data_IF_551957177591
#
_entry.id   IF_551957177591
#
_cell.length_a   1.000
_cell.length_b   1.000
_cell.length_c   1.000
_cell.angle_alpha   90.00
_cell.angle_beta   90.00
_cell.angle_gamma   90.00
#
_symmetry.space_group_name_H-M   'P 1'
#
loop_
_entity.id
_entity.type
_entity.pdbx_description
1 polymer ?
#
# COMPACT_ATOMS: atom_id res chain seq x y z
N UNK A 1 -28.82 -95.70 -5.91
CA UNK A 1 -29.95 -94.49 -6.21
C UNK A 1 -28.95 -93.27 -5.86
N UNK A 2 -28.56 -92.64 -7.22
CA UNK A 2 -28.38 -91.08 -6.96
C UNK A 2 -28.58 -90.38 -6.08
N UNK A 3 -27.34 -89.39 -5.88
CA UNK A 3 -27.51 -87.99 -5.73
C UNK A 3 -26.07 -87.50 -4.89
N UNK A 4 -25.25 -86.67 -5.70
CA UNK A 4 -23.99 -85.72 -5.80
C UNK A 4 -24.95 -84.62 -4.79
N UNK A 5 -24.10 -84.04 -4.23
CA UNK A 5 -24.24 -82.73 -3.76
C UNK A 5 -22.74 -81.80 -3.21
N UNK A 6 -22.01 -80.98 -4.16
CA UNK A 6 -20.87 -80.31 -4.64
C UNK A 6 -21.41 -79.28 -3.38
N UNK A 7 -20.34 -79.63 -2.50
CA UNK A 7 -20.19 -78.19 -1.91
C UNK A 7 -18.41 -77.52 -1.54
N UNK A 8 -18.17 -77.09 -2.52
CA UNK A 8 -17.27 -76.41 -3.18
C UNK A 8 -17.04 -74.92 -1.51
N UNK A 9 -16.23 -75.92 -0.52
CA UNK A 9 -15.62 -74.82 0.21
C UNK A 9 -14.90 -73.81 -0.09
N UNK A 10 -15.31 -72.37 -0.51
CA UNK A 10 -14.56 -71.31 -0.13
C UNK A 10 -13.58 -71.06 0.69
N UNK A 11 -12.10 -71.45 0.24
CA UNK A 11 -11.36 -70.90 1.09
C UNK A 11 -11.43 -69.23 0.99
N UNK A 12 -11.85 -68.55 1.74
CA UNK A 12 -11.63 -67.41 2.16
C UNK A 12 -10.51 -66.82 2.71
N UNK A 13 -9.20 -66.47 1.98
CA UNK A 13 -7.93 -65.84 3.02
C UNK A 13 -7.99 -65.30 4.16
N UNK A 14 -7.57 -65.90 5.38
CA UNK A 14 -7.76 -64.97 6.43
C UNK A 14 -6.97 -64.14 6.47
N UNK A 15 -7.36 -62.90 6.58
CA UNK A 15 -6.66 -61.49 6.10
C UNK A 15 -5.62 -61.44 7.49
N UNK A 16 -4.44 -61.14 6.78
CA UNK A 16 -3.08 -60.87 7.74
C UNK A 16 -3.33 -59.72 8.19
N UNK A 17 -4.05 -59.21 9.56
CA UNK A 17 -4.09 -58.48 9.80
C UNK A 17 -2.92 -57.60 10.85
N UNK A 18 -1.85 -58.47 11.19
CA UNK A 18 -0.54 -58.25 11.84
C UNK A 18 -0.47 -57.60 10.92
N UNK A 19 0.32 -58.10 9.47
CA UNK A 19 1.21 -56.94 8.84
C UNK A 19 0.54 -55.19 8.20
N UNK A 20 -0.92 -55.63 8.29
CA UNK A 20 -1.24 -54.29 7.93
C UNK A 20 -1.37 -53.42 8.88
N UNK A 21 -1.31 -53.53 10.30
CA UNK A 21 -1.23 -52.71 11.06
C UNK A 21 0.20 -52.38 11.75
N UNK A 22 1.67 -52.86 11.22
CA UNK A 22 2.58 -52.09 11.66
C UNK A 22 2.61 -51.24 10.15
N UNK A 23 2.47 -51.85 8.71
CA UNK A 23 2.21 -50.71 8.02
C UNK A 23 1.93 -49.57 8.82
N UNK A 24 0.48 -49.87 8.75
CA UNK A 24 -0.26 -48.62 9.00
C UNK A 24 0.24 -47.58 10.48
N UNK A 25 1.30 -48.54 11.29
CA UNK A 25 2.23 -47.37 12.27
C UNK A 25 3.05 -46.89 11.74
N UNK A 26 3.83 -47.83 10.84
CA UNK A 26 4.87 -47.13 10.03
C UNK A 26 4.69 -45.82 9.17
N UNK A 27 3.58 -46.01 8.58
CA UNK A 27 3.25 -44.51 7.66
C UNK A 27 2.76 -43.13 8.65
N UNK A 28 1.99 -44.04 9.91
CA UNK A 28 1.50 -42.81 10.63
C UNK A 28 3.02 -42.16 10.98
N UNK A 29 4.22 -43.36 11.58
CA UNK A 29 4.72 -42.46 12.15
C UNK A 29 6.06 -41.59 11.03
N UNK A 30 5.78 -42.18 10.13
CA UNK A 30 6.43 -41.12 8.15
C UNK A 30 5.71 -40.29 8.51
N UNK A 31 4.39 -40.26 8.10
CA UNK A 31 3.38 -39.41 7.95
C UNK A 31 3.58 -37.95 9.35
N UNK A 32 3.81 -38.47 11.02
CA UNK A 32 3.75 -37.55 11.50
C UNK A 32 5.45 -37.24 11.27
N UNK A 33 6.35 -38.10 10.66
CA UNK A 33 7.85 -37.24 10.89
C UNK A 33 7.71 -35.79 10.03
N UNK A 34 7.04 -36.24 8.55
CA UNK A 34 7.22 -35.51 7.90
C UNK A 34 6.22 -34.05 8.00
N UNK A 35 5.18 -34.09 8.60
CA UNK A 35 4.85 -33.47 9.09
C UNK A 35 5.68 -32.36 9.87
N UNK A 36 6.15 -32.89 11.15
CA UNK A 36 6.97 -32.08 11.73
C UNK A 36 8.43 -31.33 10.86
N UNK A 37 9.27 -32.45 10.04
CA UNK A 37 9.55 -31.96 9.25
C UNK A 37 9.35 -30.45 8.54
N UNK A 38 7.96 -30.37 7.60
CA UNK A 38 7.18 -29.57 7.38
C UNK A 38 7.46 -28.29 7.79
N UNK A 39 6.70 -28.83 9.35
CA UNK A 39 6.50 -27.40 9.84
C UNK A 39 7.85 -26.90 10.36
N UNK A 40 9.13 -27.67 10.63
CA UNK A 40 10.13 -26.90 11.01
C UNK A 40 10.95 -26.63 10.28
N UNK A 41 11.25 -26.73 9.04
CA UNK A 41 11.72 -25.96 7.65
C UNK A 41 10.74 -24.92 7.51
N UNK A 42 10.09 -24.06 8.13
CA UNK A 42 9.65 -22.70 7.39
C UNK A 42 10.36 -22.37 6.28
N UNK A 43 9.53 -22.04 5.35
CA UNK A 43 10.52 -21.20 4.03
C UNK A 43 10.86 -20.25 4.01
N UNK A 44 12.36 -19.65 4.27
CA UNK A 44 12.88 -18.27 4.67
C UNK A 44 12.55 -17.23 3.57
N UNK A 45 12.15 -17.75 2.78
CA UNK A 45 11.06 -16.52 2.03
C UNK A 45 9.61 -16.14 2.36
N UNK A 46 8.84 -17.18 2.88
CA UNK A 46 8.01 -16.64 4.05
C UNK A 46 8.10 -16.36 4.82
N UNK A 47 9.38 -16.16 6.11
CA UNK A 47 9.89 -15.55 6.98
C UNK A 47 10.34 -13.91 6.23
N UNK A 48 10.92 -13.94 5.58
CA UNK A 48 11.57 -12.86 5.14
C UNK A 48 10.10 -11.77 4.43
N UNK A 49 8.94 -12.33 3.77
CA UNK A 49 8.08 -11.54 3.82
C UNK A 49 7.16 -11.16 4.49
N UNK A 50 6.96 -11.89 5.71
CA UNK A 50 6.43 -11.69 6.97
C UNK A 50 6.78 -10.50 7.69
N UNK A 51 8.41 -10.86 7.79
CA UNK A 51 9.02 -9.55 8.31
C UNK A 51 9.08 -8.45 7.86
N UNK A 52 9.31 -8.34 6.46
CA UNK A 52 9.28 -6.77 5.79
C UNK A 52 7.59 -6.18 5.30
N UNK A 53 6.54 -7.45 5.56
CA UNK A 53 5.31 -6.82 5.78
C UNK A 53 5.20 -6.18 7.68
N UNK A 54 5.58 -6.68 8.04
CA UNK A 54 5.17 -6.31 10.03
C UNK A 54 6.37 -4.70 9.80
N UNK A 55 7.41 -4.82 9.54
CA UNK A 55 8.19 -3.57 9.53
C UNK A 55 7.34 -2.52 8.93
N UNK A 56 7.17 -2.85 7.76
CA UNK A 56 6.13 -1.74 6.69
C UNK A 56 5.09 -1.22 7.58
N UNK A 57 4.59 -2.35 8.44
CA UNK A 57 3.36 -1.37 9.23
C UNK A 57 3.89 -0.92 10.47
N UNK A 58 4.50 -1.14 11.06
CA UNK A 58 5.76 -0.41 12.25
C UNK A 58 5.89 1.18 11.63
N UNK A 59 6.89 0.97 10.36
CA UNK A 59 7.21 2.31 9.97
C UNK A 59 6.13 3.17 9.87
N UNK A 60 4.59 2.68 9.11
CA UNK A 60 3.61 3.83 8.86
C UNK A 60 3.11 4.21 10.22
N UNK A 61 2.87 3.34 11.10
CA UNK A 61 3.06 3.59 12.67
C UNK A 61 3.48 5.11 12.56
N UNK A 62 4.92 4.88 13.03
CA UNK A 62 5.86 5.70 13.31
C UNK A 62 5.11 7.38 12.51
N UNK A 63 5.12 7.03 11.10
CA UNK A 63 4.89 8.74 10.16
C UNK A 63 3.45 8.49 10.93
N UNK A 64 2.73 7.91 10.80
CA UNK A 64 1.29 8.50 11.66
C UNK A 64 1.04 8.94 13.09
N UNK A 65 2.26 8.87 13.94
CA UNK A 65 2.83 9.44 15.14
C UNK A 65 3.08 10.78 14.71
N UNK A 66 4.20 10.64 14.09
CA UNK A 66 4.58 11.62 13.47
C UNK A 66 3.89 13.04 13.07
N UNK A 67 3.10 12.54 12.25
CA UNK A 67 2.02 13.47 11.34
C UNK A 67 1.03 13.80 12.70
N UNK A 68 0.28 13.15 13.50
CA UNK A 68 -0.54 13.45 14.28
C UNK A 68 -0.06 14.67 14.97
N UNK A 69 1.29 14.53 16.00
CA UNK A 69 1.99 15.66 16.58
C UNK A 69 2.30 16.65 15.78
N UNK A 70 2.67 16.63 14.42
CA UNK A 70 3.25 17.49 14.08
C UNK A 70 1.93 18.77 13.68
N UNK A 71 1.15 17.69 13.54
CA UNK A 71 -0.61 18.82 13.67
C UNK A 71 -1.14 19.30 14.64
N UNK A 72 -0.88 18.52 15.64
CA UNK A 72 -1.16 19.26 16.81
C UNK A 72 -0.44 20.21 17.37
N UNK A 73 0.72 20.80 16.62
CA UNK A 73 1.54 21.85 16.76
C UNK A 73 1.25 22.89 16.10
N UNK A 74 1.03 22.52 15.01
CA UNK A 74 0.63 23.51 13.82
C UNK A 74 -0.95 23.76 12.80
N UNK A 75 -1.35 22.58 13.46
CA UNK A 75 -2.28 22.57 12.48
C UNK A 75 -3.84 22.67 13.23
N UNK A 76 -5.14 22.67 12.24
CA UNK A 76 -6.24 22.39 13.26
C UNK A 76 -6.39 21.38 14.02
N UNK A 77 -7.10 21.15 15.23
CA UNK A 77 -7.67 20.23 16.08
C UNK A 77 -8.06 18.95 15.33
N UNK A 78 -7.80 17.94 16.03
CA UNK A 78 -8.37 16.81 15.20
C UNK A 78 -9.95 16.63 15.95
N UNK A 79 -10.88 15.95 15.09
CA UNK A 79 -11.77 16.48 15.69
C UNK A 79 -11.98 14.54 15.44
N UNK A 80 -12.30 14.59 17.18
CA UNK A 80 -12.04 12.97 17.38
C UNK A 80 -13.44 11.78 16.57
N UNK A 81 -14.92 13.03 16.61
CA UNK A 81 -15.90 12.14 15.85
C UNK A 81 -15.98 11.66 14.38
N UNK A 82 -14.71 12.40 13.71
CA UNK A 82 -14.07 12.19 12.32
C UNK A 82 -12.98 11.32 12.46
N UNK A 83 -12.13 11.61 13.24
CA UNK A 83 -10.78 11.07 13.05
C UNK A 83 -11.23 9.93 14.58
N UNK A 84 -11.35 8.98 14.57
CA UNK A 84 -11.35 7.94 15.23
C UNK A 84 -10.39 7.55 16.12
N UNK A 85 -9.16 7.40 15.63
CA UNK A 85 -7.74 6.63 16.05
C UNK A 85 -6.82 8.04 16.04
N UNK A 86 -7.85 9.42 16.12
CA UNK A 86 -6.69 10.69 15.89
C UNK A 86 -5.75 10.55 15.10
N UNK A 87 -5.73 10.43 14.21
CA UNK A 87 -4.58 9.68 13.21
C UNK A 87 -3.60 11.06 13.03
N UNK A 88 -4.24 12.52 12.59
CA UNK A 88 -4.26 13.55 11.98
C UNK A 88 -4.67 13.21 10.35
N UNK A 89 -4.71 12.12 9.65
CA UNK A 89 -4.76 11.72 8.57
C UNK A 89 -5.71 12.36 7.48
N UNK A 90 -6.90 12.23 8.64
CA UNK A 90 -8.46 12.86 8.32
C UNK A 90 -8.13 14.38 8.09
N UNK A 91 -8.94 14.83 6.78
CA UNK A 91 -9.18 16.20 6.57
C UNK A 91 -11.05 16.43 6.73
N UNK A 92 -11.07 17.71 5.81
CA UNK A 92 -12.37 18.22 6.15
C UNK A 92 -13.93 17.82 5.16
N UNK A 93 -15.11 17.96 5.69
CA UNK A 93 -15.94 17.37 4.66
C UNK A 93 -15.81 18.50 3.14
N UNK A 94 -15.36 19.82 3.80
CA UNK A 94 -15.37 20.81 2.49
C UNK A 94 -14.16 21.82 2.64
N UNK A 95 -13.61 22.08 2.09
CA UNK A 95 -12.87 23.35 1.60
C UNK A 95 -12.19 24.04 0.32
N UNK A 96 -11.64 25.32 0.63
CA UNK A 96 -11.74 25.50 -0.90
C UNK A 96 -10.35 24.61 -1.69
N UNK A 97 -9.40 23.95 -1.16
CA UNK A 97 -9.04 22.92 -2.21
C UNK A 97 -9.46 21.54 -2.43
N UNK A 98 -10.80 21.19 -1.96
CA UNK A 98 -12.03 19.96 -2.02
C UNK A 98 -11.70 19.80 -3.30
N UNK A 99 -11.81 18.56 -4.52
CA UNK A 99 -11.65 18.43 -5.84
C UNK A 99 -13.04 17.89 -5.75
N UNK A 100 -13.80 16.42 -5.09
CA UNK A 100 -14.45 15.56 -5.36
C UNK A 100 -15.37 15.17 -4.16
N UNK A 101 -16.00 14.61 -3.99
CA UNK A 101 -17.22 13.73 -3.38
C UNK A 101 -16.27 12.27 -2.59
N UNK A 102 -16.18 12.29 -1.27
CA UNK A 102 -15.28 11.36 -0.80
C UNK A 102 -16.16 10.54 0.40
N UNK A 103 -15.92 9.24 0.96
CA UNK A 103 -16.35 8.48 1.64
C UNK A 103 -15.71 8.47 2.80
N UNK A 104 -15.95 9.30 3.91
CA UNK A 104 -15.16 9.08 5.11
C UNK A 104 -15.02 8.02 6.07
N UNK A 105 -15.59 6.76 5.44
CA UNK A 105 -15.58 5.15 5.77
C UNK A 105 -14.23 5.16 5.44
N UNK A 106 -14.12 5.22 3.82
CA UNK A 106 -13.26 4.48 2.83
C UNK A 106 -11.61 5.35 3.32
N UNK A 107 -12.04 6.23 3.72
CA UNK A 107 -10.73 7.40 4.15
C UNK A 107 -10.03 6.60 5.47
N UNK A 108 -11.10 5.94 6.62
CA UNK A 108 -10.64 5.60 7.78
C UNK A 108 -9.88 4.17 7.96
N UNK A 109 -10.47 3.74 6.96
CA UNK A 109 -9.92 2.33 6.60
C UNK A 109 -8.38 2.58 5.87
N UNK A 110 -8.22 3.25 5.28
CA UNK A 110 -7.00 3.40 4.52
C UNK A 110 -5.73 3.74 6.18
N UNK A 111 -6.29 4.67 7.10
CA UNK A 111 -5.49 4.72 7.80
C UNK A 111 -4.82 3.46 8.72
N UNK A 112 -5.41 2.24 8.59
CA UNK A 112 -4.85 1.30 9.36
C UNK A 112 -3.29 1.18 8.80
N UNK A 113 -2.36 0.87 9.83
CA UNK A 113 -1.06 0.27 9.43
C UNK A 113 -0.69 -0.88 8.69
N UNK A 114 -1.74 -1.70 8.55
CA UNK A 114 -1.62 -2.99 8.11
C UNK A 114 -2.01 -2.55 6.30
N UNK A 115 -2.24 -1.41 5.93
CA UNK A 115 -2.21 -0.93 4.23
C UNK A 115 -0.49 -1.19 3.76
N UNK A 116 0.19 -0.31 4.95
CA UNK A 116 1.70 -0.97 4.27
C UNK A 116 2.06 -2.00 4.21
N UNK A 117 1.73 -3.12 5.25
CA UNK A 117 1.95 -4.37 5.02
C UNK A 117 1.47 -5.45 3.88
N UNK A 118 0.04 -4.92 3.66
CA UNK A 118 -0.46 -5.48 2.06
C UNK A 118 -0.07 -4.80 1.17
N UNK A 119 0.75 -3.66 0.74
CA UNK A 119 1.41 -3.26 -0.25
C UNK A 119 2.74 -3.98 -0.45
N UNK A 120 3.45 -4.21 0.82
CA UNK A 120 4.49 -5.50 0.59
C UNK A 120 4.41 -6.47 -0.03
N UNK A 121 2.75 -7.19 0.59
CA UNK A 121 2.79 -8.60 0.10
C UNK A 121 1.99 -8.25 -1.47
N UNK A 122 1.56 -7.29 -1.95
CA UNK A 122 1.67 -6.72 -3.22
C UNK A 122 2.37 -6.86 -4.13
N UNK A 123 3.88 -6.00 -3.72
CA UNK A 123 4.56 -5.70 -4.45
C UNK A 123 5.52 -7.34 -4.75
N UNK A 124 5.83 -8.24 -3.64
CA UNK A 124 6.12 -9.18 -3.60
C UNK A 124 5.45 -10.21 -4.54
N UNK A 125 4.07 -10.00 -4.83
CA UNK A 125 2.99 -11.05 -5.88
C UNK A 125 3.49 -10.31 -7.06
N UNK A 126 4.03 -8.95 -6.88
CA UNK A 126 4.52 -8.88 -8.50
C UNK A 126 6.26 -8.63 -8.48
N UNK A 127 6.59 -9.73 -7.84
CA UNK A 127 7.84 -10.23 -8.43
C UNK A 127 9.19 -8.83 -8.04
N UNK A 128 8.87 -8.22 -7.44
CA UNK A 128 9.24 -6.79 -6.70
C UNK A 128 10.68 -6.86 -5.60
N UNK A 129 11.43 -6.80 -6.09
CA UNK A 129 12.94 -6.92 -5.21
C UNK A 129 13.38 -5.72 -4.71
N UNK A 130 14.69 -6.01 -3.62
CA UNK A 130 14.97 -4.80 -2.83
C UNK A 130 15.59 -4.39 -3.98
N UNK A 131 15.66 -2.90 -3.93
CA UNK A 131 16.64 -2.03 -4.62
C UNK A 131 16.05 -1.53 -5.64
N UNK A 132 14.41 -2.31 -6.30
CA UNK A 132 13.92 -2.03 -7.14
C UNK A 132 13.33 -0.39 -7.73
N UNK A 133 13.16 -0.11 -8.57
CA UNK A 133 12.34 1.29 -8.54
C UNK A 133 11.02 1.12 -9.03
N UNK A 134 10.40 2.11 -8.48
CA UNK A 134 8.84 1.98 -8.88
C UNK A 134 8.69 3.46 -9.08
N UNK A 135 7.66 3.33 -9.94
CA UNK A 135 6.85 4.90 -9.87
C UNK A 135 5.58 5.13 -9.65
N UNK A 136 5.30 6.15 -8.68
CA UNK A 136 4.21 5.81 -7.90
C UNK A 136 3.25 7.68 -8.19
N UNK A 137 1.89 7.57 -8.84
CA UNK A 137 1.11 7.95 -8.92
C UNK A 137 0.53 8.94 -7.85
N UNK A 138 0.74 9.34 -6.99
CA UNK A 138 0.22 9.82 -5.68
C UNK A 138 -1.01 10.70 -5.64
N UNK A 139 -2.46 10.77 -5.11
CA UNK A 139 -3.56 12.00 -4.98
C UNK A 139 -3.00 11.91 -3.26
N UNK A 140 -3.66 12.99 -3.37
CA UNK A 140 -3.59 13.71 -1.78
C UNK A 140 -4.48 13.58 -1.29
N UNK A 141 -6.01 13.04 -2.25
CA UNK A 141 -7.30 12.84 -1.93
C UNK A 141 -7.24 11.23 -0.25
N UNK A 142 -6.00 10.49 -0.61
CA UNK A 142 -5.52 8.91 0.13
C UNK A 142 -4.30 9.24 0.78
N UNK A 143 -3.60 10.55 1.87
CA UNK A 143 -2.58 10.82 2.05
C UNK A 143 -1.87 9.66 2.98
N UNK A 144 -2.49 8.73 3.79
CA UNK A 144 -2.97 7.49 4.29
C UNK A 144 -1.86 6.33 3.77
N UNK A 145 -2.78 6.40 2.24
CA UNK A 145 -2.29 5.23 1.48
C UNK A 145 -1.01 6.03 0.61
N UNK A 146 -0.24 7.44 0.77
CA UNK A 146 0.82 7.64 0.44
C UNK A 146 1.95 7.41 1.35
N UNK A 147 1.52 7.41 3.09
CA UNK A 147 2.31 6.95 3.73
C UNK A 147 2.48 5.76 3.65
N UNK A 148 1.38 4.99 3.46
CA UNK A 148 1.66 3.47 3.25
C UNK A 148 2.21 2.97 2.36
N UNK A 149 2.86 3.56 1.34
CA UNK A 149 3.37 3.20 -0.19
C UNK A 149 4.79 3.76 -0.13
N UNK A 150 4.72 4.95 1.03
CA UNK A 150 6.47 4.88 1.04
C UNK A 150 6.71 4.03 2.54
N UNK A 151 6.19 3.76 3.06
CA UNK A 151 6.39 2.41 4.22
C UNK A 151 6.82 1.42 3.92
N UNK A 152 6.54 0.83 3.30
CA UNK A 152 6.45 -0.19 2.37
C UNK A 152 7.63 -0.25 1.15
N UNK A 153 7.73 1.00 0.17
CA UNK A 153 8.97 1.14 -0.02
C UNK A 153 10.16 1.41 1.16
N UNK A 154 10.46 2.13 2.01
CA UNK A 154 11.48 1.89 2.97
C UNK A 154 11.31 0.66 3.91
N UNK A 155 10.38 -0.49 3.70
CA UNK A 155 10.71 -1.69 4.28
C UNK A 155 11.06 -2.46 3.69
N UNK A 156 11.14 -2.55 2.01
CA UNK A 156 11.50 -3.44 0.59
C UNK A 156 12.98 -2.42 0.62
N UNK A 157 13.40 -1.15 1.01
CA UNK A 157 14.33 -0.63 0.09
C UNK A 157 14.51 -0.76 -1.23
N UNK A 158 13.55 -0.35 -1.25
CA UNK A 158 12.82 0.44 -3.21
C UNK A 158 12.75 1.59 -3.37
N UNK A 159 13.11 1.64 -4.63
CA UNK A 159 13.10 3.46 -5.08
C UNK A 159 12.38 3.91 -5.28
N UNK A 160 11.47 4.46 -4.72
CA UNK A 160 9.83 5.34 -5.48
C UNK A 160 10.16 6.50 -6.22
N UNK A 161 9.91 7.01 -6.96
CA UNK A 161 9.96 7.79 -7.64
C UNK A 161 8.33 8.31 -7.88
N UNK A 162 7.90 9.70 -6.84
CA UNK A 162 6.95 9.97 -6.89
C UNK A 162 6.42 10.91 -7.48
N UNK A 163 5.07 11.34 -8.46
CA UNK A 163 4.42 12.70 -8.26
C UNK A 163 3.09 12.07 -7.50
N UNK A 164 2.99 13.75 -7.28
CA UNK A 164 1.61 13.52 -6.12
C UNK A 164 0.78 14.64 -6.34
N UNK A 165 -0.40 15.04 -6.80
CA UNK A 165 -1.16 15.89 -6.64
C UNK A 165 -1.79 16.33 -5.29
N UNK A 166 -1.94 18.00 -5.59
CA UNK A 166 -1.85 18.44 -4.31
C UNK A 166 -3.82 18.22 -3.56
N UNK A 167 -4.45 18.90 -4.55
CA UNK A 167 -6.02 18.40 -4.25
C UNK A 167 -6.60 17.21 -3.88
N UNK A 168 -7.29 17.38 -3.27
CA UNK A 168 -7.63 15.80 -2.38
C UNK A 168 -9.42 16.43 -2.31
N UNK A 169 -10.18 14.68 -2.44
CA UNK A 169 -11.38 15.26 -2.33
C UNK A 169 -11.58 14.68 -0.96
N UNK A 170 -12.99 15.13 -0.49
CA UNK A 170 -13.23 15.19 0.73
C UNK A 170 -12.67 14.29 1.51
N UNK A 171 -12.38 14.46 2.92
CA UNK A 171 -11.61 13.50 3.77
C UNK A 171 -10.72 13.58 3.40
N UNK A 172 -10.13 13.36 2.79
CA UNK A 172 -8.19 13.47 2.27
C UNK A 172 -7.65 14.59 3.09
N UNK A 173 -6.20 14.55 2.42
CA UNK A 173 -5.04 16.17 2.67
C UNK A 173 -5.80 17.37 2.20
N UNK A 174 -7.19 17.86 2.66
CA UNK A 174 -7.73 18.74 1.68
C UNK A 174 -7.99 20.33 3.00
N UNK A 175 -6.77 19.96 4.27
CA UNK A 175 -7.09 20.86 4.86
C UNK A 175 -6.06 22.34 4.10
N UNK A 176 -6.41 23.37 3.57
CA UNK A 176 -5.35 24.21 3.40
C UNK A 176 -4.25 24.84 4.70
N UNK A 177 -4.73 24.67 5.76
CA UNK A 177 -4.02 24.48 7.42
C UNK A 177 -3.17 23.61 7.74
N UNK A 178 -3.23 22.67 7.05
CA UNK A 178 -2.80 21.22 7.42
C UNK A 178 -3.04 20.10 5.71
N UNK A 179 -2.23 20.62 4.78
CA UNK A 179 -1.97 19.87 3.74
C UNK A 179 -0.96 19.38 3.30
N UNK A 180 -0.94 17.93 2.15
CA UNK A 180 0.21 17.51 1.81
C UNK A 180 1.22 17.46 2.56
N UNK A 181 1.73 18.79 1.81
CA UNK A 181 3.01 19.32 1.89
C UNK A 181 3.60 19.36 3.30
N UNK A 182 2.95 20.08 4.24
CA UNK A 182 2.51 19.90 5.54
C UNK A 182 3.06 18.40 6.08
N UNK A 183 2.68 17.88 5.74
CA UNK A 183 2.31 16.38 6.29
C UNK A 183 3.69 15.98 6.12
N UNK A 184 4.15 16.10 4.58
CA UNK A 184 5.06 15.38 3.93
C UNK A 184 6.40 16.46 4.29
N UNK A 185 6.39 17.32 4.47
CA UNK A 185 7.57 18.19 5.53
C UNK A 185 7.94 17.84 6.90
N UNK A 186 6.71 17.74 7.38
CA UNK A 186 6.88 17.10 8.68
C UNK A 186 7.44 15.28 9.00
N UNK A 187 7.48 14.35 8.29
CA UNK A 187 7.79 13.20 8.07
C UNK A 187 9.19 13.31 7.48
N UNK A 188 9.63 14.14 6.35
CA UNK A 188 11.07 14.42 5.72
C UNK A 188 11.96 15.02 7.06
N UNK A 189 11.41 15.85 8.17
CA UNK A 189 12.08 16.72 8.77
C UNK A 189 12.30 15.40 10.18
N UNK A 190 11.51 14.51 10.42
CA UNK A 190 11.89 13.49 11.49
C UNK A 190 12.66 11.98 11.01
N UNK A 191 13.00 12.51 9.01
CA UNK A 191 13.84 11.32 8.82
C UNK A 191 13.17 10.32 8.88
N UNK A 192 11.40 9.91 8.73
CA UNK A 192 10.71 8.79 8.23
C UNK A 192 10.74 8.37 6.85
N UNK A 193 11.13 9.20 5.92
CA UNK A 193 11.11 9.25 4.55
C UNK A 193 12.04 10.14 4.12
N UNK A 194 13.03 9.64 3.02
CA UNK A 194 13.97 10.57 2.62
C UNK A 194 13.25 11.31 0.94
N UNK A 195 12.76 10.30 0.43
CA UNK A 195 12.11 10.59 -0.79
C UNK A 195 11.05 11.92 -0.80
N UNK A 196 11.14 12.88 -1.79
CA UNK A 196 10.44 14.00 -2.04
C UNK A 196 9.70 13.71 -3.48
N UNK A 197 8.61 13.87 -3.34
CA UNK A 197 7.30 13.46 -4.55
C UNK A 197 8.87 14.56 -6.05
N UNK A 198 9.33 14.30 -7.42
CA UNK A 198 9.90 14.58 -7.91
C UNK A 198 9.29 15.64 -8.69
N UNK A 199 7.81 15.40 -8.95
CA UNK A 199 6.99 16.99 -9.48
C UNK A 199 5.52 16.71 -8.98
N UNK A 200 4.95 17.90 -8.43
CA UNK A 200 3.69 18.14 -7.97
C UNK A 200 2.45 18.68 -8.79
N UNK A 201 1.42 18.67 -9.05
CA UNK A 201 0.23 18.83 -9.74
C UNK A 201 -0.64 19.17 -8.99
N UNK A 202 -1.81 19.70 -9.32
CA UNK A 202 -2.75 20.34 -8.76
C UNK A 202 -4.13 19.17 -8.51
N UNK A 203 -4.06 18.34 -9.18
CA UNK A 203 -5.53 17.43 -9.37
C UNK A 203 -6.71 18.05 -9.85
N UNK A 204 -7.59 17.33 -9.17
CA UNK A 204 -8.95 17.54 -9.65
C UNK A 204 -9.02 16.83 -11.12
N UNK A 205 -10.37 17.25 -11.83
CA UNK A 205 -10.96 16.91 -12.88
C UNK A 205 -9.32 17.32 -14.29
N UNK A 206 -8.94 16.45 -14.83
CA UNK A 206 -8.31 17.10 -15.78
C UNK A 206 -6.48 17.29 -15.56
N UNK A 207 -6.73 16.72 -13.73
CA UNK A 207 -5.69 17.35 -13.20
C UNK A 207 -4.76 18.69 -12.98
N UNK A 208 -5.72 19.94 -13.43
CA UNK A 208 -5.85 21.66 -13.82
C UNK A 208 -6.85 21.79 -12.71
N UNK A 209 -7.23 21.62 -11.29
CA UNK A 209 -8.23 21.61 -10.87
C UNK A 209 -9.27 22.67 -11.07
N UNK A 210 -10.03 21.99 -12.48
CA UNK A 210 -11.36 22.94 -12.82
C UNK A 210 -12.33 22.75 -11.67
N UNK A 211 -12.44 21.51 -10.22
CA UNK A 211 -13.31 21.41 -10.31
C UNK A 211 -13.30 22.27 -8.63
N UNK A 212 -12.14 22.84 -8.27
CA UNK A 212 -12.08 23.27 -7.24
C UNK A 212 -12.29 25.08 -7.59
N UNK A 213 -12.28 25.87 -5.92
CA UNK A 213 -12.43 27.11 -6.48
C UNK A 213 -11.10 27.98 -6.93
N UNK A 214 -11.37 28.93 -7.45
CA UNK A 214 -10.05 29.79 -8.46
C UNK A 214 -9.44 30.40 -6.93
N UNK A 215 -10.06 30.57 -5.86
CA UNK A 215 -8.98 30.65 -4.97
C UNK A 215 -8.37 29.49 -4.33
N UNK A 216 -8.65 28.29 -4.31
CA UNK A 216 -8.01 27.30 -4.05
C UNK A 216 -6.86 26.72 -4.76
N UNK A 217 -7.31 26.53 -6.23
CA UNK A 217 -6.34 26.69 -7.32
C UNK A 217 -4.83 27.82 -7.21
N UNK A 218 -5.47 29.13 -6.90
CA UNK A 218 -4.48 30.04 -6.96
C UNK A 218 -3.52 29.54 -5.59
N UNK A 219 -3.99 29.34 -4.68
CA UNK A 219 -3.44 28.64 -2.95
C UNK A 219 -2.68 27.74 -3.30
N UNK A 220 -3.10 26.61 -4.22
CA UNK A 220 -2.37 25.30 -4.48
C UNK A 220 -1.43 26.07 -5.43
N UNK A 221 -1.37 26.35 -6.50
CA UNK A 221 -0.37 27.18 -7.73
C UNK A 221 0.89 27.85 -6.50
N UNK A 222 0.45 28.69 -5.12
CA UNK A 222 1.46 29.61 -4.53
C UNK A 222 2.34 28.56 -4.24
N UNK A 223 1.99 27.40 -2.98
CA UNK A 223 2.21 26.18 -2.38
C UNK A 223 3.45 25.45 -2.92
N UNK A 224 2.62 24.85 -4.33
CA UNK A 224 4.09 24.59 -5.09
C UNK A 224 4.73 25.09 -5.63
N UNK A 225 4.97 26.09 -5.70
CA UNK A 225 5.77 27.19 -6.58
C UNK A 225 6.84 27.83 -5.00
N UNK A 226 6.43 28.00 -3.97
CA UNK A 226 7.20 27.87 -2.49
C UNK A 226 7.99 26.39 -1.81
N UNK A 227 7.25 25.51 -2.10
CA UNK A 227 7.68 24.03 -2.55
C UNK A 227 9.03 24.00 -3.02
N UNK A 228 9.06 25.03 -3.94
CA UNK A 228 11.00 24.35 -5.06
C UNK A 228 10.22 23.16 -5.94
N UNK A 229 9.77 22.40 -5.59
CA UNK A 229 9.25 21.04 -6.68
C UNK A 229 8.75 21.58 -7.96
N UNK A 230 9.38 20.65 -8.77
CA UNK A 230 8.53 20.94 -10.36
C UNK A 230 7.02 20.69 -10.21
N UNK A 231 6.46 21.99 -10.56
CA UNK A 231 5.25 21.91 -11.07
C UNK A 231 5.01 21.37 -12.46
N UNK A 232 4.38 20.01 -12.34
CA UNK A 232 3.77 20.04 -13.68
C UNK A 232 2.32 19.83 -13.89
N UNK A 233 2.62 20.73 -14.94
CA UNK A 233 1.02 21.39 -15.69
C UNK A 233 1.42 21.28 -17.50
N UNK A 234 0.27 20.19 -17.62
CA UNK A 234 0.31 20.43 -19.38
C UNK A 234 -1.44 20.95 -19.19
N UNK A 235 -1.66 21.51 -20.56
CA UNK A 235 -3.11 22.38 -21.21
C UNK A 235 -3.97 20.92 -21.13
N UNK A 236 -3.77 19.83 -21.45
CA UNK A 236 -4.77 18.60 -21.93
C UNK A 236 -4.24 17.33 -21.01
N UNK A 237 -5.09 16.55 -21.32
CA UNK A 237 -4.76 15.32 -20.24
C UNK A 237 -3.68 14.51 -21.16
N UNK A 238 -3.58 14.15 -22.28
CA UNK A 238 -2.71 13.28 -22.78
C UNK A 238 -1.32 14.08 -22.81
N UNK A 239 -1.24 15.58 -22.78
CA UNK A 239 0.08 15.61 -22.86
C UNK A 239 0.27 15.62 -21.33
N UNK A 240 -0.35 15.94 -20.17
CA UNK A 240 0.06 15.58 -18.82
C UNK A 240 0.49 14.38 -18.73
N UNK A 241 -0.13 13.04 -18.99
CA UNK A 241 0.04 11.77 -18.98
C UNK A 241 1.26 11.30 -20.03
N UNK A 242 1.68 11.83 -20.77
CA UNK A 242 2.78 11.82 -21.98
C UNK A 242 3.73 12.54 -20.88
N UNK A 243 3.92 13.90 -20.45
CA UNK A 243 4.74 14.57 -19.33
C UNK A 243 5.64 13.90 -18.36
N UNK A 244 4.38 13.24 -17.51
CA UNK A 244 4.03 12.48 -16.11
C UNK A 244 5.50 11.29 -16.91
N UNK A 245 4.94 10.07 -17.68
CA UNK A 245 5.96 9.15 -18.18
C UNK A 245 7.14 9.28 -18.50
N UNK A 246 7.21 10.61 -19.03
CA UNK A 246 8.67 11.23 -19.53
C UNK A 246 9.35 11.39 -17.70
N UNK A 247 9.08 12.18 -16.60
CA UNK A 247 9.73 12.37 -15.98
C UNK A 247 10.14 11.44 -15.05
N UNK A 248 9.33 10.04 -15.05
CA UNK A 248 9.19 8.99 -14.77
C UNK A 248 10.98 8.17 -15.37
N UNK A 249 10.64 8.51 -16.60
CA UNK A 249 11.74 7.60 -17.53
C UNK A 249 13.50 8.31 -17.15
N UNK A 250 12.77 9.27 -17.11
CA UNK A 250 14.58 10.56 -16.98
C UNK A 250 14.74 10.13 -15.69
N UNK A 251 13.86 10.30 -14.35
CA UNK A 251 14.36 10.05 -12.80
C UNK A 251 15.13 8.63 -13.19
N UNK A 252 14.07 7.91 -13.31
CA UNK A 252 14.44 5.95 -13.51
C UNK A 252 15.95 6.09 -14.08
N UNK A 253 16.11 6.94 -14.97
CA UNK A 253 17.53 6.51 -15.84
C UNK A 253 17.95 5.23 -16.33
N UNK A 254 18.86 4.37 -16.06
CA UNK A 254 19.35 3.28 -16.71
C UNK A 254 18.75 2.36 -15.57
N UNK A 255 17.91 2.81 -14.40
CA UNK A 255 16.94 1.94 -13.87
C UNK A 255 15.48 1.54 -14.01
N UNK A 256 15.35 0.47 -14.39
CA UNK A 256 13.96 0.06 -15.03
C UNK A 256 13.06 0.47 -14.53
N UNK A 257 11.79 1.02 -14.33
CA UNK A 257 10.66 0.74 -13.48
C UNK A 257 9.97 -0.20 -13.43
N UNK A 258 9.74 -1.02 -12.38
CA UNK A 258 9.42 -2.48 -12.62
C UNK A 258 8.00 -2.44 -12.32
N UNK A 259 7.30 -1.72 -11.39
CA UNK A 259 6.13 -1.63 -11.13
C UNK A 259 5.65 0.31 -10.92
N UNK A 260 4.34 0.31 -11.52
CA UNK A 260 3.68 1.70 -11.33
C UNK A 260 2.60 1.09 -10.33
N UNK A 261 2.42 2.22 -9.30
CA UNK A 261 1.48 2.15 -8.02
C UNK A 261 0.78 3.29 -8.81
N UNK A 262 -0.76 3.61 -8.47
CA UNK A 262 -1.82 4.38 -8.63
C UNK A 262 -2.24 4.54 -7.26
N UNK A 263 -2.64 5.59 -6.34
CA UNK A 263 -3.24 5.99 -5.52
C UNK A 263 -4.19 6.80 -5.49
N UNK A 264 -5.38 6.53 -5.63
CA UNK A 264 -6.77 7.53 -5.90
C UNK A 264 -7.29 7.60 -7.05
N UNK A 265 -7.79 8.86 -7.59
CA UNK A 265 -8.10 9.24 -8.97
C UNK A 265 -6.61 9.89 -9.54
N UNK A 266 -5.69 9.66 -9.22
CA UNK A 266 -4.57 10.58 -9.95
C UNK A 266 -4.72 10.56 -11.56
N UNK A 267 -4.00 11.15 -12.15
CA UNK A 267 -4.44 11.16 -14.06
C UNK A 267 -4.14 10.07 -14.74
N UNK A 268 -3.93 8.79 -14.27
CA UNK A 268 -3.90 7.65 -14.75
C UNK A 268 -5.33 6.89 -15.00
N UNK A 269 -6.47 7.42 -13.87
CA UNK A 269 -7.49 6.71 -14.19
C UNK A 269 -8.74 6.94 -15.37
#
# INVERSE_FOLDING_TARGET
>A
MTKLFFSRKRNIPKEDTGRNKEVILVLFALSVLFFVLAKSFPSREGDKLKGEMIRASEIMVEAVDVIRECRGEKGPIIDKNIDLNQTGLIGLEFSRITTSIGSLEAKRTTTNPNFAALIVFLLKQAKIERGDTIAVGASSSFPSLIVAVLSAGKAMNLKPIVINSLGASQWGANNPDFHWLDMQNCLLKAGIFDAKPISLSLGGARDNGADMSSEGRSFLITEIRESGIFFLHEPNLKRNVEARMRLYEEKAGESKIKAFINIGGSCFG
#
